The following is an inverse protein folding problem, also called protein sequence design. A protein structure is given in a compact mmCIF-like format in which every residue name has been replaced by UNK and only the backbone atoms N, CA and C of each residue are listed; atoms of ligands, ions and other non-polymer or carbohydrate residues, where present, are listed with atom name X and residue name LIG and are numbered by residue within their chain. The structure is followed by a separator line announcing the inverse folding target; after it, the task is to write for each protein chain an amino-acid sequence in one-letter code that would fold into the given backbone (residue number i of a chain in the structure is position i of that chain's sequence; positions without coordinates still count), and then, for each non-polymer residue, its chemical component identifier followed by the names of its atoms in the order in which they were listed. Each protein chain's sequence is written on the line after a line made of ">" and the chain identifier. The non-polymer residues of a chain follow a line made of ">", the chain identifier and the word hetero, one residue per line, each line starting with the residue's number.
data_IF_147194784190
#
_entry.id   IF_147194784190
#
_cell.length_a   1.000
_cell.length_b   1.000
_cell.length_c   1.000
_cell.angle_alpha   90.00
_cell.angle_beta   90.00
_cell.angle_gamma   90.00
#
_symmetry.space_group_name_H-M   'P 1'
#
loop_
_entity.id
_entity.type
_entity.pdbx_description
1 polymer ?
#
# COMPACT_ATOMS: atom_id res chain seq x y z
N UNK A 1 12.19 -11.38 -21.50
CA UNK A 1 10.60 -11.36 -21.51
C UNK A 1 9.90 -11.44 -20.53
N UNK A 2 9.95 -12.30 -19.36
CA UNK A 2 9.33 -12.77 -18.54
C UNK A 2 9.16 -11.60 -17.55
N UNK A 3 10.08 -10.67 -17.74
CA UNK A 3 9.60 -8.99 -16.24
C UNK A 3 8.83 -8.07 -17.31
N UNK A 4 8.76 -7.98 -18.52
CA UNK A 4 7.78 -6.83 -18.98
C UNK A 4 6.24 -7.23 -19.45
N UNK A 5 6.27 -8.47 -19.32
CA UNK A 5 4.54 -9.27 -19.12
C UNK A 5 4.11 -8.73 -17.29
N UNK A 6 4.76 -9.12 -16.32
CA UNK A 6 4.62 -8.84 -14.82
C UNK A 6 4.54 -7.34 -14.28
N UNK A 7 5.49 -6.29 -15.12
CA UNK A 7 5.20 -5.12 -15.17
C UNK A 7 4.12 -4.36 -15.74
N UNK A 8 3.83 -5.22 -16.84
CA UNK A 8 2.21 -4.57 -17.43
C UNK A 8 1.23 -5.07 -16.90
N UNK A 9 1.35 -5.80 -16.24
CA UNK A 9 0.25 -6.49 -15.55
C UNK A 9 0.10 -5.85 -14.16
N UNK A 10 1.01 -5.59 -13.39
CA UNK A 10 1.31 -4.65 -12.50
C UNK A 10 0.64 -2.97 -12.42
N UNK A 11 0.78 -2.43 -14.14
CA UNK A 11 0.50 -1.11 -14.15
C UNK A 11 -1.24 -1.42 -14.78
N UNK A 12 -1.76 -2.64 -15.02
CA UNK A 12 -3.38 -2.48 -15.38
C UNK A 12 -4.02 -3.21 -14.13
N UNK A 13 -3.24 -4.06 -13.29
CA UNK A 13 -4.21 -4.15 -12.09
C UNK A 13 -4.12 -2.80 -11.42
N UNK A 14 -3.01 -1.93 -11.18
CA UNK A 14 -3.04 -0.76 -10.58
C UNK A 14 -4.53 -0.02 -10.79
N UNK A 15 -4.49 0.27 -12.08
CA UNK A 15 -5.22 0.81 -12.58
C UNK A 15 -6.81 0.46 -12.56
N UNK A 16 -6.85 -0.99 -12.82
CA UNK A 16 -8.44 -1.51 -12.17
C UNK A 16 -8.76 -1.10 -10.77
N UNK A 17 -7.16 -1.15 -10.12
CA UNK A 17 -8.11 -1.09 -8.26
C UNK A 17 -8.03 0.82 -8.54
N UNK A 18 -7.54 1.18 -8.80
CA UNK A 18 -7.86 3.00 -8.95
C UNK A 18 -9.18 3.31 -8.98
N UNK A 19 -9.51 2.82 -10.46
CA UNK A 19 -10.87 2.77 -11.36
C UNK A 19 -12.05 1.99 -9.72
N UNK A 20 -11.78 0.94 -9.48
CA UNK A 20 -12.55 0.13 -8.08
C UNK A 20 -12.81 1.48 -7.05
N UNK A 21 -11.79 1.93 -6.55
CA UNK A 21 -11.48 2.78 -5.23
C UNK A 21 -12.63 3.82 -6.03
N UNK A 22 -12.11 4.98 -6.90
CA UNK A 22 -12.92 5.88 -7.54
C UNK A 22 -14.55 5.63 -7.51
N UNK A 23 -14.76 4.60 -7.91
CA UNK A 23 -16.29 4.43 -8.11
C UNK A 23 -17.04 4.54 -6.82
N UNK A 24 -16.16 3.51 -6.54
CA UNK A 24 -16.72 3.42 -4.94
C UNK A 24 -16.72 4.34 -3.63
N UNK A 25 -15.99 5.30 -4.02
CA UNK A 25 -15.26 6.28 -3.10
C UNK A 25 -14.74 5.64 -2.30
N UNK A 26 -14.16 4.94 -1.81
CA UNK A 26 -12.66 4.19 -1.26
C UNK A 26 -11.66 4.92 -1.51
N UNK A 27 -11.53 6.05 -0.94
CA UNK A 27 -10.39 6.86 -0.83
C UNK A 27 -9.35 6.27 -0.52
N UNK A 28 -9.14 5.63 0.57
CA UNK A 28 -7.59 4.97 0.94
C UNK A 28 -7.59 4.04 -0.15
N UNK A 29 -8.18 3.14 -0.74
CA UNK A 29 -7.81 2.07 -2.00
C UNK A 29 -7.42 2.89 -3.08
N UNK A 30 -8.37 3.66 -3.61
CA UNK A 30 -7.41 4.94 -4.70
C UNK A 30 -6.54 5.73 -4.13
N UNK A 31 -6.42 6.03 -3.12
CA UNK A 31 -4.65 6.61 -2.69
C UNK A 31 -3.79 5.56 -3.17
N UNK A 32 -3.78 4.33 -2.28
CA UNK A 32 -2.99 3.11 -2.44
C UNK A 32 -2.24 2.76 -3.57
N UNK A 33 -4.27 2.80 -4.55
CA UNK A 33 -3.66 2.24 -5.89
C UNK A 33 -2.90 3.29 -6.71
N UNK A 34 -2.69 4.77 -6.75
CA UNK A 34 -2.25 5.42 -7.08
C UNK A 34 -0.82 5.41 -6.50
N UNK A 35 -0.30 5.09 -5.26
CA UNK A 35 0.87 4.62 -5.04
C UNK A 35 1.41 3.31 -5.95
N UNK A 36 0.97 2.17 -6.49
CA UNK A 36 0.67 1.29 -6.84
C UNK A 36 1.18 1.82 -7.92
N UNK A 37 0.58 2.21 -9.02
CA UNK A 37 0.65 2.68 -10.05
C UNK A 37 1.82 3.50 -10.42
N UNK A 38 1.99 4.33 -9.73
CA UNK A 38 3.55 5.05 -9.46
C UNK A 38 4.89 4.55 -9.58
N UNK A 39 4.81 3.07 -8.53
CA UNK A 39 5.92 2.31 -8.39
C UNK A 39 5.60 1.16 -9.78
N UNK A 40 4.39 1.14 -10.51
CA UNK A 40 4.75 -0.04 -11.48
C UNK A 40 5.00 0.71 -13.11
N UNK A 41 4.62 2.13 -13.00
CA UNK A 41 5.49 2.97 -13.86
C UNK A 41 7.02 2.83 -13.93
N UNK A 42 7.74 3.29 -12.91
CA UNK A 42 8.89 2.97 -12.22
C UNK A 42 9.59 1.88 -12.30
N UNK A 43 8.82 0.75 -12.44
CA UNK A 43 9.43 -0.91 -12.31
C UNK A 43 9.75 -1.53 -14.40
N UNK A 44 8.58 -0.19 -14.89
CA UNK A 44 8.49 -0.71 -16.22
C UNK A 44 10.04 0.06 -17.10
N UNK A 45 9.69 0.90 -16.87
CA UNK A 45 11.05 1.49 -16.54
C UNK A 45 12.39 1.29 -16.34
N UNK A 46 12.72 0.60 -15.58
CA UNK A 46 13.82 -0.21 -14.73
C UNK A 46 13.40 -1.90 -14.33
N UNK A 47 13.38 -2.14 -15.95
CA UNK A 47 13.26 -3.57 -15.64
C UNK A 47 14.90 -4.94 -14.81
N UNK A 48 13.79 -4.67 -13.52
CA UNK A 48 14.82 -5.76 -12.53
C UNK A 48 13.47 -6.35 -12.31
N UNK A 49 13.58 -7.80 -12.65
CA UNK A 49 12.57 -9.27 -12.60
C UNK A 49 12.47 -9.21 -10.67
N UNK A 50 12.83 -8.86 -9.85
CA UNK A 50 13.07 -8.85 -8.26
C UNK A 50 12.14 -7.63 -7.85
N UNK A 51 12.07 -6.43 -8.22
CA UNK A 51 11.42 -5.14 -8.53
C UNK A 51 10.13 -5.30 -8.92
N UNK A 52 10.09 -6.15 -10.44
CA UNK A 52 8.88 -6.47 -11.16
C UNK A 52 7.66 -7.31 -10.15
N UNK A 53 8.40 -7.97 -9.28
CA UNK A 53 7.74 -9.36 -8.23
C UNK A 53 6.85 -8.17 -7.20
N UNK A 54 8.09 -7.11 -6.85
CA UNK A 54 7.51 -6.38 -5.60
C UNK A 54 6.35 -5.54 -6.01
N UNK A 55 6.42 -4.82 -7.40
CA UNK A 55 5.79 -3.60 -7.91
C UNK A 55 4.17 -4.90 -8.40
N UNK A 56 4.37 -6.03 -8.76
CA UNK A 56 2.91 -6.82 -9.32
C UNK A 56 2.38 -7.39 -7.48
N UNK A 57 3.01 -7.99 -6.92
CA UNK A 57 2.48 -8.32 -5.69
C UNK A 57 1.47 -6.70 -5.02
N UNK A 58 2.09 -5.83 -4.38
CA UNK A 58 1.49 -4.80 -4.39
C UNK A 58 0.62 -4.11 -5.01
N UNK A 59 0.72 -4.65 -6.33
CA UNK A 59 -0.80 -3.64 -7.52
C UNK A 59 -1.86 -5.29 -7.21
N UNK A 60 -1.64 -6.33 -6.79
CA UNK A 60 -2.40 -7.56 -6.32
C UNK A 60 -3.04 -7.34 -5.08
N UNK A 61 -1.89 -7.28 -4.22
CA UNK A 61 -2.84 -6.58 -2.66
C UNK A 61 -3.55 -5.83 -2.50
N UNK A 62 -3.31 -4.07 -3.17
CA UNK A 62 -3.98 -2.82 -3.27
C UNK A 62 -5.51 -3.31 -4.72
N UNK A 63 -5.74 -4.14 -5.42
CA UNK A 63 -6.71 -4.55 -6.06
C UNK A 63 -7.73 -5.66 -5.10
N UNK A 64 -6.77 -6.72 -4.37
CA UNK A 64 -8.02 -7.06 -3.17
C UNK A 64 -8.38 -5.95 -2.51
N UNK A 65 -7.41 -5.87 -1.41
CA UNK A 65 -7.80 -5.02 -0.40
C UNK A 65 -8.74 -3.80 -0.55
N UNK A 66 -8.85 -2.94 -1.79
CA UNK A 66 -9.98 -2.23 -2.40
C UNK A 66 -11.03 -2.64 -2.96
N UNK A 67 -10.90 -4.18 -3.75
CA UNK A 67 -12.53 -4.68 -3.95
C UNK A 67 -12.90 -4.95 -2.88
N UNK A 68 -12.04 -5.48 -1.58
CA UNK A 68 -12.63 -6.60 -0.25
C UNK A 68 -13.53 -5.09 0.44
N UNK A 69 -12.81 -3.97 0.31
CA UNK A 69 -13.63 -2.81 1.04
C UNK A 69 -14.61 -2.38 0.39
N UNK A 70 -14.66 -2.00 -0.95
CA UNK A 70 -15.59 -1.48 -1.99
C UNK A 70 -16.71 -2.20 -2.15
N UNK A 71 -16.37 -3.62 -2.82
CA UNK A 71 -17.46 -4.37 -3.16
C UNK A 71 -17.97 -5.64 -2.10
N UNK A 72 -17.35 -5.81 -1.35
CA UNK A 72 -17.94 -6.90 -0.07
C UNK A 72 -18.18 -6.39 1.54
N UNK A 73 -17.39 -5.19 1.47
CA UNK A 73 -17.51 -4.49 3.15
C UNK A 73 -17.94 -2.85 2.77
N UNK A 74 -19.36 -2.65 1.72
CA UNK A 74 -19.71 -1.42 1.28
C UNK A 74 -20.31 -0.35 2.87
N UNK A 75 -19.97 0.31 2.85
CA UNK A 75 -20.56 0.97 4.04
C UNK A 75 -22.76 1.01 4.00
N UNK A 76 -22.76 0.74 3.18
CA UNK A 76 -24.58 0.20 2.94
C UNK A 76 -24.91 -0.78 3.42
N UNK A 77 -24.02 -1.49 4.05
CA UNK A 77 -23.63 -2.89 4.92
C UNK A 77 -24.29 -2.49 6.80
N UNK A 78 -23.43 -1.58 6.94
CA UNK A 78 -23.80 -1.00 8.42
C UNK A 78 -24.93 -0.44 8.25
N UNK A 79 -25.29 0.65 7.52
CA UNK A 79 -27.13 1.03 7.49
C UNK A 79 -27.95 0.32 7.41
N UNK A 80 -27.85 -0.78 6.49
CA UNK A 80 -28.86 -1.89 6.91
C UNK A 80 -28.44 -2.41 8.17
N UNK A 81 -27.70 -2.22 8.96
CA UNK A 81 -27.70 -2.92 9.89
C UNK A 81 -27.25 -4.27 10.07
N UNK A 82 -26.97 -5.09 8.96
CA UNK A 82 -26.13 -6.12 8.92
C UNK A 82 -25.16 -6.47 9.52
N UNK A 83 -24.09 -5.22 9.68
CA UNK A 83 -22.91 -5.39 9.92
C UNK A 83 -22.33 -4.07 10.99
N UNK A 84 -21.87 -4.74 12.26
CA UNK A 84 -21.62 -3.61 13.04
C UNK A 84 -20.90 -2.24 13.00
N UNK A 85 -20.57 -1.38 13.10
CA UNK A 85 -19.53 -0.33 12.61
C UNK A 85 -18.30 -0.83 12.68
N UNK A 86 -17.98 -0.86 14.29
CA UNK A 86 -16.64 -1.31 15.11
C UNK A 86 -15.55 -2.65 13.52
N UNK A 87 -16.86 -3.95 13.96
CA UNK A 87 -16.53 -4.62 12.66
C UNK A 87 -15.85 -4.14 11.59
N UNK A 88 -17.06 -3.33 10.73
CA UNK A 88 -16.63 -3.12 9.23
C UNK A 88 -15.49 -1.97 9.60
N UNK A 89 -15.11 -1.15 10.53
CA UNK A 89 -13.91 -0.52 10.40
C UNK A 89 -12.74 -1.19 10.56
N UNK A 90 -12.66 -2.45 11.38
CA UNK A 90 -11.73 -3.33 11.80
C UNK A 90 -11.30 -3.78 10.52
N UNK A 91 -12.65 -4.32 10.11
CA UNK A 91 -12.36 -5.25 8.85
C UNK A 91 -11.84 -4.50 7.16
N UNK A 92 -12.35 -3.37 7.05
CA UNK A 92 -11.90 -2.10 6.48
C UNK A 92 -10.00 -1.87 6.65
N UNK A 93 -9.88 -1.62 7.68
CA UNK A 93 -8.56 -1.05 8.22
C UNK A 93 -7.64 -2.36 8.20
N UNK A 94 -7.91 -3.75 8.05
CA UNK A 94 -7.23 -4.82 7.67
C UNK A 94 -6.74 -5.31 6.61
N UNK A 95 -7.79 -4.83 5.53
CA UNK A 95 -8.00 -5.05 4.20
C UNK A 95 -6.47 -3.93 3.58
N UNK A 96 -6.55 -2.57 3.75
CA UNK A 96 -5.64 -1.42 3.73
C UNK A 96 -4.40 -1.86 4.16
N UNK A 97 -4.32 -2.24 5.42
CA UNK A 97 -3.10 -2.11 5.89
C UNK A 97 -2.02 -3.38 5.32
N UNK A 98 -2.93 -4.68 5.16
CA UNK A 98 -2.16 -5.77 4.31
C UNK A 98 -1.23 -5.14 2.90
N UNK A 99 -1.64 -3.94 2.40
CA UNK A 99 -1.35 -3.40 1.16
C UNK A 99 0.05 -2.44 1.67
N UNK A 100 0.44 -2.31 2.90
CA UNK A 100 1.06 -1.10 2.77
C UNK A 100 2.82 -1.52 3.09
N UNK A 101 2.68 -3.04 3.69
CA UNK A 101 4.23 -3.69 3.89
C UNK A 101 4.78 -4.09 2.54
N UNK A 102 4.47 -4.29 1.20
CA UNK A 102 4.62 -4.52 0.27
C UNK A 102 4.70 -3.01 -0.79
N UNK A 103 3.74 -1.86 -1.18
CA UNK A 103 4.28 -0.74 -1.01
C UNK A 103 5.07 -0.21 -0.13
N UNK A 104 5.48 0.08 0.60
CA UNK A 104 6.68 0.68 1.46
C UNK A 104 7.75 0.07 1.33
N UNK A 105 8.03 -1.01 1.08
CA UNK A 105 9.49 -1.61 0.15
C UNK A 105 9.45 -1.17 -1.37
N UNK A 106 8.42 -1.42 -2.02
CA UNK A 106 8.35 -0.95 -3.19
C UNK A 106 8.59 0.51 -3.49
N UNK A 107 8.52 0.96 -2.57
CA UNK A 107 9.06 2.63 -2.24
C UNK A 107 10.52 2.79 -2.21
N UNK A 108 11.14 2.18 -1.50
CA UNK A 108 12.82 2.02 -1.14
C UNK A 108 13.34 1.94 -2.22
N UNK A 109 13.03 0.90 -3.10
CA UNK A 109 13.54 0.31 -4.83
C UNK A 109 13.29 1.69 -5.14
N UNK A 110 12.23 2.25 -5.72
CA UNK A 110 11.82 2.89 -6.42
C UNK A 110 12.91 4.57 -6.14
N UNK A 111 12.73 4.69 -4.86
CA UNK A 111 13.55 6.25 -4.12
C UNK A 111 14.99 5.76 -4.57
N UNK A 112 15.38 4.35 -4.36
CA UNK A 112 17.13 4.23 -4.39
C UNK A 112 17.00 4.65 -5.78
N UNK A 113 16.08 3.95 -7.27
CA UNK A 113 16.13 3.96 -8.37
C UNK A 113 16.53 5.18 -9.12
N UNK A 114 16.00 6.10 -8.35
CA UNK A 114 15.75 7.91 -8.72
C UNK A 114 16.96 8.25 -8.52
N UNK A 115 17.00 8.26 -6.85
CA UNK A 115 18.17 8.87 -6.50
C UNK A 115 19.73 8.77 -6.78
N UNK A 116 20.42 7.48 -6.71
CA UNK A 116 21.32 6.66 -6.16
C UNK A 116 21.73 6.37 -5.24
N UNK A 117 20.17 6.29 -4.69
CA UNK A 117 20.65 5.70 -3.41
C UNK A 117 20.82 4.63 -2.63
N UNK A 118 21.21 4.26 -1.51
CA UNK A 118 20.99 2.74 -0.83
C UNK A 118 21.17 2.56 0.30
N UNK A 119 20.28 1.39 0.75
CA UNK A 119 19.28 1.64 1.55
C UNK A 119 19.64 -0.01 3.00
N UNK A 120 20.13 0.33 3.87
CA UNK A 120 20.25 -0.69 4.71
C UNK A 120 19.22 -1.19 4.99
N UNK A 121 19.76 -2.41 6.29
CA UNK A 121 18.45 -2.76 7.21
C UNK A 121 17.83 -1.69 8.71
N UNK A 122 18.91 -0.70 8.77
CA UNK A 122 18.36 0.14 9.93
C UNK A 122 17.68 1.47 8.83
N UNK A 123 18.01 1.60 7.69
CA UNK A 123 17.30 3.02 7.23
C UNK A 123 15.75 1.74 6.70
N UNK A 124 15.88 0.91 6.17
CA UNK A 124 14.27 -0.22 5.94
C UNK A 124 13.74 -0.07 7.08
N UNK A 125 14.54 -0.57 8.22
CA UNK A 125 13.43 -0.84 9.22
C UNK A 125 12.89 0.76 10.32
N UNK A 126 13.75 1.07 9.98
CA UNK A 126 13.33 2.12 11.04
C UNK A 126 12.33 3.89 9.60
N UNK A 127 12.29 3.29 8.99
CA UNK A 127 11.49 4.44 7.84
C UNK A 127 10.13 4.03 7.50
N UNK A 128 9.98 2.32 7.12
CA UNK A 128 9.42 1.01 6.79
C UNK A 128 8.09 2.04 7.46
N UNK A 129 7.50 1.92 8.63
CA UNK A 129 6.46 2.31 8.90
C UNK A 129 5.80 3.87 8.97
N UNK A 130 6.87 4.59 8.99
CA UNK A 130 6.54 5.94 8.55
C UNK A 130 6.23 6.31 7.16
N UNK A 131 6.81 5.64 6.37
CA UNK A 131 5.90 5.37 5.32
C UNK A 131 4.92 5.03 4.97
N UNK A 132 4.96 3.58 5.52
CA UNK A 132 3.67 3.35 4.89
C UNK A 132 2.47 3.92 5.76
N UNK A 133 2.22 4.69 6.74
CA UNK A 133 1.63 5.38 7.23
C UNK A 133 1.05 6.35 6.71
N UNK A 134 2.07 6.76 6.17
CA UNK A 134 2.20 8.28 5.59
C UNK A 134 1.42 8.30 4.08
N UNK A 135 1.33 6.99 3.57
CA UNK A 135 0.73 6.18 2.48
C UNK A 135 -0.70 6.76 2.68
N UNK A 136 -1.45 6.38 3.56
CA UNK A 136 -2.89 6.28 3.86
C UNK A 136 -3.11 7.93 4.42
N UNK A 137 -2.51 8.87 4.84
CA UNK A 137 -3.31 10.00 5.07
C UNK A 137 -3.47 10.92 4.23
N UNK A 138 -3.17 10.92 2.23
CA UNK A 138 -3.97 11.45 1.49
C UNK A 138 -5.19 11.31 1.48
N UNK A 139 -5.40 9.72 1.48
CA UNK A 139 -6.65 8.83 1.29
C UNK A 139 -7.72 9.38 2.53
N UNK A 140 -6.97 9.64 3.74
CA UNK A 140 -8.47 10.27 4.46
C UNK A 140 -8.38 11.60 4.61
N UNK A 141 -7.34 12.46 3.95
CA UNK A 141 -8.02 14.16 3.70
C UNK A 141 -9.12 13.87 2.41
N UNK A 142 -8.73 12.77 1.69
CA UNK A 142 -9.80 12.82 0.23
C UNK A 142 -11.23 12.10 0.89
N UNK A 143 -10.86 11.38 1.95
CA UNK A 143 -12.27 10.71 2.73
C UNK A 143 -13.16 12.41 3.67
N UNK A 144 -12.40 12.97 4.07
CA UNK A 144 -13.50 14.11 5.18
C UNK A 144 -13.60 14.90 4.00
N UNK A 145 -13.26 15.26 2.16
CA UNK A 145 -13.49 16.22 1.83
C UNK A 145 -14.53 16.09 0.93
N UNK A 146 -14.70 14.61 0.59
CA UNK A 146 -15.80 13.57 0.56
C UNK A 146 -17.34 14.05 0.91
N UNK A 147 -17.15 13.86 2.48
CA UNK A 147 -17.87 14.18 3.29
C UNK A 147 -18.47 15.63 3.17
N UNK A 148 -17.88 16.82 2.99
CA UNK A 148 -17.96 17.98 3.16
C UNK A 148 -18.75 18.28 2.26
N UNK A 149 -18.31 18.28 0.89
CA UNK A 149 -19.18 18.39 0.06
C UNK A 149 -19.53 17.30 -0.93
N UNK A 150 -20.05 16.13 -0.77
CA UNK A 150 -20.44 15.08 -1.89
C UNK A 150 -21.88 14.49 -0.84
N UNK A 151 -21.23 13.12 0.22
CA UNK A 151 -22.06 12.03 0.29
C UNK A 151 -22.42 12.09 1.81
N UNK A 152 -22.05 13.44 2.98
CA UNK A 152 -22.72 13.57 4.25
C UNK A 152 -22.53 12.26 5.09
N UNK A 153 -22.51 11.27 4.71
CA UNK A 153 -22.10 10.18 5.48
C UNK A 153 -20.83 10.24 6.77
N UNK A 154 -20.56 10.46 7.40
CA UNK A 154 -19.92 10.30 8.47
C UNK A 154 -18.75 9.35 8.68
N UNK A 155 -17.39 8.97 7.97
CA UNK A 155 -16.30 8.96 8.56
C UNK A 155 -16.44 9.38 10.12
N UNK A 156 -16.41 7.63 10.81
CA UNK A 156 -16.45 7.95 12.14
C UNK A 156 -14.86 8.40 12.19
N UNK A 157 -14.63 9.05 13.81
CA UNK A 157 -13.45 9.53 14.24
C UNK A 157 -12.87 7.86 14.69
N UNK A 158 -13.40 6.81 14.97
CA UNK A 158 -13.16 5.59 15.04
C UNK A 158 -12.31 4.55 14.12
N UNK A 159 -13.56 4.78 12.53
CA UNK A 159 -12.96 4.18 11.67
C UNK A 159 -11.34 4.56 11.38
N UNK A 160 -11.02 6.16 11.23
CA UNK A 160 -9.52 6.86 10.78
C UNK A 160 -8.98 6.44 12.59
N UNK A 161 -9.39 6.38 13.62
CA UNK A 161 -8.44 6.02 14.96
C UNK A 161 -8.08 4.17 14.44
N UNK A 162 -9.29 3.34 14.02
CA UNK A 162 -8.95 2.10 13.88
C UNK A 162 -7.98 1.66 12.45
N UNK A 163 -8.13 2.05 11.67
CA UNK A 163 -7.21 1.94 10.31
C UNK A 163 -5.82 2.79 10.47
N UNK A 164 -5.69 3.49 11.41
CA UNK A 164 -4.37 4.66 11.43
C UNK A 164 -3.81 3.11 12.80
N UNK A 165 -4.34 2.99 13.27
CA UNK A 165 -3.75 2.33 14.58
C UNK A 165 -3.50 0.39 13.89
N UNK A 166 -4.47 0.25 13.44
CA UNK A 166 -4.43 -1.62 12.87
C UNK A 166 -3.40 -1.07 11.41
N UNK A 167 -2.96 -0.02 10.71
CA UNK A 167 -2.00 -0.12 9.86
C UNK A 167 -0.18 0.30 10.53
N UNK A 168 -0.24 1.01 11.72
CA UNK A 168 0.66 1.06 12.49
C UNK A 168 1.55 -0.28 13.29
N UNK A 169 0.19 -1.07 13.80
CA UNK A 169 0.45 -2.33 13.94
C UNK A 169 0.57 -3.23 13.05
N UNK A 170 0.32 -3.62 12.05
CA UNK A 170 0.82 -4.01 10.71
C UNK A 170 2.37 -3.63 9.92
N UNK A 171 2.58 -2.43 9.87
CA UNK A 171 3.39 -2.08 10.09
C UNK A 171 4.93 -1.58 10.64
N UNK A 172 4.42 -1.73 11.93
CA UNK A 172 6.04 -2.64 13.06
C UNK A 172 5.71 -3.58 13.09
N UNK A 173 5.26 -4.42 12.48
CA UNK A 173 5.59 -6.37 12.40
C UNK A 173 6.33 -6.43 11.27
N UNK A 174 5.64 -5.82 10.34
CA UNK A 174 6.31 -6.14 8.95
C UNK A 174 7.87 -5.24 9.11
N UNK A 175 7.90 -4.27 9.32
CA UNK A 175 9.60 -3.64 9.56
C UNK A 175 10.19 -4.44 10.36
N UNK A 176 10.07 -5.19 11.67
CA UNK A 176 10.34 -5.55 12.59
C UNK A 176 11.02 -7.59 11.63
N UNK A 177 10.00 -7.81 10.71
CA UNK A 177 10.33 -8.82 9.97
C UNK A 177 11.37 -8.47 9.02
N UNK A 178 10.87 -7.47 7.91
CA UNK A 178 12.05 -6.93 7.24
C UNK A 178 13.33 -7.15 7.80
N UNK A 179 13.15 -5.89 8.58
CA UNK A 179 14.73 -5.51 9.80
C UNK A 179 15.67 -6.89 9.68
N UNK A 180 15.04 -7.69 10.48
CA UNK A 180 15.60 -9.32 10.76
C UNK A 180 15.93 -10.08 9.63
N UNK A 181 15.34 -9.89 8.34
CA UNK A 181 15.71 -10.50 7.06
C UNK A 181 16.98 -10.01 6.36
N UNK A 182 16.88 -8.55 6.27
CA UNK A 182 17.85 -7.67 5.84
C UNK A 182 18.89 -7.69 6.51
N UNK A 183 19.05 -7.83 7.76
CA UNK A 183 20.10 -8.33 8.96
C UNK A 183 20.74 -9.14 8.72
N UNK A 184 20.28 -10.16 8.38
CA UNK A 184 20.39 -11.71 8.83
C UNK A 184 21.39 -12.23 6.96
N UNK A 185 20.36 -11.62 6.24
CA UNK A 185 21.37 -12.01 4.87
C UNK A 185 21.92 -10.46 4.50
N UNK A 186 22.43 -9.81 5.19
CA UNK A 186 23.26 -8.57 5.02
C UNK A 186 22.78 -7.93 3.18
N UNK A 187 21.72 -7.65 3.51
CA UNK A 187 20.78 -7.07 2.44
C UNK A 187 20.98 -5.57 1.70
N UNK A 188 20.78 -5.12 0.79
CA UNK A 188 21.23 -4.15 0.88
C UNK A 188 20.37 -3.20 -0.43
N UNK A 189 19.37 -2.25 -0.40
CA UNK A 189 18.25 -2.18 -1.65
C UNK A 189 19.31 -1.01 -2.37
N UNK A 190 19.75 -1.01 -3.66
CA UNK A 190 20.53 -0.01 -4.45
C UNK A 190 19.46 0.30 -5.36
N UNK A 191 19.68 1.30 -6.31
CA UNK A 191 19.58 2.08 -7.34
C UNK A 191 19.23 0.52 -8.72
N UNK A 192 20.46 -0.49 -8.49
CA UNK A 192 20.26 -0.91 -9.94
C UNK A 192 19.05 -2.19 -9.43
N UNK A 193 18.59 -2.47 -7.93
CA UNK A 193 17.81 -3.14 -7.19
C UNK A 193 18.52 -4.51 -7.06
N UNK A 194 19.94 -4.05 -6.78
CA UNK A 194 20.90 -5.46 -6.97
C UNK A 194 21.07 -5.21 -5.24
N UNK A 195 20.72 -6.85 -4.93
CA UNK A 195 21.26 -7.22 -3.15
C UNK A 195 22.50 -6.94 -3.34
N UNK A 196 23.12 -5.98 -2.69
CA UNK A 196 24.46 -6.14 -2.76
C UNK A 196 25.07 -7.55 -1.39
N UNK A 197 25.44 -7.94 -0.97
CA UNK A 197 25.95 -9.10 0.46
C UNK A 197 27.09 -8.07 0.84
N UNK A 198 27.16 -7.30 2.05
CA UNK A 198 27.99 -6.57 2.57
C UNK A 198 29.03 -7.56 3.28
N UNK A 199 30.31 -7.48 2.89
CA UNK A 199 31.22 -8.22 3.19
C UNK A 199 31.45 -8.03 4.60
#
# INVERSE_FOLDING_TARGET
>A
MKGKALELAALVLSILSAIVGSYYHDWIGFVLSIYSLIFSIFCYKKSNYRFAVFCISSAVLVLIGTTMVSVFLPFSKVDSGELDIYVWAMLSAISHALCLPTLAISSFYTIASVSNASYNFVMVGGFMTFIGIGMTMPGFILEYLDILYWTGELTTNAYALYTLLIALLVMIAASAITWRIMRRNRYLITAEGRKVRMK
#
